data_IF_011194643059
#
_entry.id   IF_011194643059
#
_cell.length_a   1.000
_cell.length_b   1.000
_cell.length_c   1.000
_cell.angle_alpha   90.00
_cell.angle_beta   90.00
_cell.angle_gamma   90.00
#
_symmetry.space_group_name_H-M   'P 1'
#
loop_
_entity.id
_entity.type
_entity.pdbx_description
1 polymer ?
#
# COMPACT_ATOMS: atom_id res chain seq x y z
N UNK A 1 15.66 -18.89 2.97
CA UNK A 1 15.74 -17.21 3.55
C UNK A 1 14.17 -17.25 3.76
N UNK A 2 13.51 -15.86 4.61
CA UNK A 2 12.30 -16.09 4.81
C UNK A 2 12.00 -14.78 4.26
N UNK A 3 10.78 -14.48 3.77
CA UNK A 3 10.54 -13.46 2.42
C UNK A 3 10.20 -12.41 3.41
N UNK A 4 10.99 -11.12 2.70
CA UNK A 4 10.80 -9.44 3.02
C UNK A 4 9.57 -9.19 3.58
N UNK A 5 9.63 -8.78 4.42
CA UNK A 5 8.21 -8.03 5.29
C UNK A 5 8.41 -6.71 5.91
N UNK A 6 7.29 -6.32 6.40
CA UNK A 6 6.89 -4.52 6.40
C UNK A 6 7.97 -4.79 7.75
N UNK A 7 8.35 -5.75 8.55
CA UNK A 7 9.34 -5.77 9.67
C UNK A 7 10.80 -5.05 9.32
N UNK A 8 10.71 -6.15 8.51
CA UNK A 8 12.47 -6.00 7.56
C UNK A 8 12.25 -4.16 6.99
N UNK A 9 11.34 -4.33 6.35
CA UNK A 9 11.55 -2.47 5.83
C UNK A 9 11.28 -1.62 6.92
N UNK A 10 10.78 -1.93 8.17
CA UNK A 10 10.34 -0.60 9.11
C UNK A 10 12.16 -0.38 9.73
N UNK A 11 12.67 -1.62 9.43
CA UNK A 11 14.16 -1.34 10.66
C UNK A 11 15.35 -0.78 9.21
N UNK A 12 14.86 -1.72 8.26
CA UNK A 12 15.79 -1.14 6.99
C UNK A 12 15.88 0.89 6.80
N UNK A 13 14.21 0.87 6.53
CA UNK A 13 13.79 2.80 7.03
C UNK A 13 14.25 3.94 7.92
N UNK A 14 15.55 3.36 8.94
CA UNK A 14 16.01 3.78 9.94
C UNK A 14 17.72 3.90 9.34
N UNK A 15 17.72 3.46 8.89
CA UNK A 15 19.14 3.11 7.95
C UNK A 15 19.31 3.98 6.60
N UNK A 16 18.39 3.81 5.75
CA UNK A 16 18.84 4.13 4.32
C UNK A 16 17.23 5.09 3.92
N UNK A 17 17.65 5.96 3.22
CA UNK A 17 16.07 6.29 2.45
C UNK A 17 15.92 5.72 1.14
N UNK A 18 16.93 5.06 0.06
CA UNK A 18 17.21 4.14 -1.14
C UNK A 18 17.24 3.01 -0.84
N UNK A 19 16.69 2.02 -1.66
CA UNK A 19 17.15 0.92 -1.74
C UNK A 19 17.40 -0.04 -3.16
N UNK A 20 18.15 -0.22 -3.52
CA UNK A 20 18.86 -1.13 -4.53
C UNK A 20 18.47 -2.78 -4.43
N UNK A 21 16.93 -3.24 -4.83
CA UNK A 21 16.52 -4.49 -5.02
C UNK A 21 17.73 -4.94 -6.47
N UNK A 22 18.87 -6.21 -5.39
CA UNK A 22 19.25 -7.11 -6.46
C UNK A 22 18.82 -8.11 -6.78
N UNK A 23 18.04 -8.70 -8.04
CA UNK A 23 17.48 -9.79 -8.08
C UNK A 23 18.41 -10.92 -8.95
N UNK A 24 18.37 -12.56 -9.16
CA UNK A 24 18.95 -13.15 -9.97
C UNK A 24 18.09 -13.32 -11.27
N UNK A 25 18.77 -13.36 -12.14
CA UNK A 25 18.38 -13.77 -13.57
C UNK A 25 17.08 -14.73 -13.95
N UNK A 26 16.75 -15.51 -12.99
CA UNK A 26 15.73 -16.55 -12.98
C UNK A 26 14.02 -15.47 -12.95
N UNK A 27 13.07 -16.41 -13.07
CA UNK A 27 12.05 -16.24 -12.92
C UNK A 27 11.56 -15.95 -11.08
N UNK A 28 12.06 -16.45 -10.58
CA UNK A 28 12.30 -16.67 -9.13
C UNK A 28 12.44 -15.50 -8.70
N UNK A 29 13.80 -15.29 -8.74
CA UNK A 29 14.36 -13.69 -8.77
C UNK A 29 13.51 -12.53 -8.83
N UNK A 30 13.17 -12.76 -10.18
CA UNK A 30 11.79 -11.61 -10.61
C UNK A 30 10.57 -11.35 -9.78
N UNK A 31 10.29 -12.58 -9.95
CA UNK A 31 9.08 -12.80 -8.95
C UNK A 31 9.10 -12.16 -7.09
N UNK A 32 10.48 -12.13 -6.74
CA UNK A 32 10.84 -12.31 -5.28
C UNK A 32 10.80 -10.23 -5.64
N UNK A 33 11.54 -9.90 -6.16
CA UNK A 33 11.45 -8.63 -6.91
C UNK A 33 10.45 -7.67 -6.81
N UNK A 34 9.32 -8.25 -7.69
CA UNK A 34 8.43 -7.88 -7.67
C UNK A 34 7.36 -7.84 -6.46
N UNK A 35 7.17 -9.18 -5.41
CA UNK A 35 6.77 -9.07 -4.09
C UNK A 35 6.86 -7.98 -3.43
N UNK A 36 8.52 -7.27 -3.32
CA UNK A 36 9.32 -7.03 -2.46
C UNK A 36 9.18 -5.21 -2.57
N UNK A 37 8.60 -4.90 -3.86
CA UNK A 37 8.67 -3.35 -4.52
C UNK A 37 7.43 -2.90 -3.43
N UNK A 38 6.01 -3.51 -3.13
CA UNK A 38 5.01 -3.44 -2.91
C UNK A 38 5.58 -2.04 -1.36
N UNK A 39 6.02 -3.65 -0.80
CA UNK A 39 6.42 -3.73 0.86
C UNK A 39 7.51 -2.40 1.23
N UNK A 40 7.99 -2.05 -0.21
CA UNK A 40 9.16 -0.99 0.30
C UNK A 40 8.74 0.24 0.06
N UNK A 41 8.12 -0.02 -1.22
CA UNK A 41 7.75 1.52 -1.89
C UNK A 41 6.41 1.82 -0.43
N UNK A 42 5.55 1.37 0.22
CA UNK A 42 4.65 1.54 1.24
C UNK A 42 5.04 1.70 2.30
N UNK A 43 6.14 1.38 2.41
CA UNK A 43 7.46 2.32 3.60
C UNK A 43 8.21 3.21 3.49
N UNK A 44 7.74 3.65 1.94
CA UNK A 44 8.52 5.16 1.93
C UNK A 44 9.84 5.06 1.29
N UNK A 45 10.56 4.40 0.70
CA UNK A 45 11.72 3.84 0.04
C UNK A 45 11.51 4.42 -1.39
N UNK A 46 12.75 4.84 -1.40
CA UNK A 46 13.30 4.60 -3.28
C UNK A 46 13.54 3.88 -3.52
N UNK A 47 12.72 3.45 -4.51
CA UNK A 47 12.91 1.64 -4.87
C UNK A 47 13.45 1.90 -6.24
N UNK A 48 14.96 1.06 -6.47
CA UNK A 48 15.74 0.80 -7.91
C UNK A 48 15.91 -0.54 -7.72
N UNK A 49 15.88 -1.15 -8.93
CA UNK A 49 16.04 -2.69 -9.45
C UNK A 49 17.15 -3.02 -10.37
N UNK A 50 18.05 -3.53 -9.57
CA UNK A 50 19.40 -4.33 -10.60
C UNK A 50 19.17 -5.69 -10.85
N UNK A 51 19.34 -6.59 -12.08
CA UNK A 51 19.74 -7.86 -12.49
C UNK A 51 20.88 -8.32 -12.70
N UNK A 52 21.16 -9.16 -11.67
CA UNK A 52 22.42 -9.94 -12.19
C UNK A 52 22.08 -10.81 -13.67
N UNK A 53 23.06 -10.56 -14.31
CA UNK A 53 23.04 -11.03 -16.09
C UNK A 53 24.46 -11.87 -15.67
N UNK A 54 24.71 -12.94 -16.80
CA UNK A 54 26.00 -13.87 -16.85
C UNK A 54 26.59 -14.52 -15.43
N UNK A 55 25.99 -14.20 -14.24
CA UNK A 55 26.17 -15.25 -13.55
C UNK A 55 24.85 -15.22 -12.42
N UNK A 56 25.29 -16.57 -11.69
CA UNK A 56 24.22 -16.68 -10.83
C UNK A 56 23.77 -16.31 -9.63
N UNK A 57 24.67 -15.25 -8.80
CA UNK A 57 24.04 -14.49 -7.83
C UNK A 57 25.25 -13.31 -7.91
N UNK A 58 25.21 -12.69 -6.78
CA UNK A 58 26.02 -10.82 -6.70
C UNK A 58 27.50 -11.41 -6.77
N UNK A 59 27.33 -13.28 -5.61
CA UNK A 59 28.70 -13.24 -5.32
C UNK A 59 29.60 -13.67 -6.70
N UNK A 60 29.07 -15.09 -6.92
CA UNK A 60 29.79 -15.07 -8.71
C UNK A 60 30.34 -14.29 -9.71
N UNK A 61 29.17 -12.92 -9.50
CA UNK A 61 29.60 -12.14 -10.46
C UNK A 61 30.66 -11.21 -10.22
N UNK A 62 30.44 -10.81 -8.70
CA UNK A 62 31.76 -9.80 -8.42
C UNK A 62 33.35 -10.79 -8.48
N UNK A 63 33.07 -12.09 -8.67
CA UNK A 63 34.11 -12.87 -8.68
C UNK A 63 34.57 -13.31 -9.87
N UNK A 64 33.59 -13.02 -11.02
CA UNK A 64 33.78 -13.21 -12.46
C UNK A 64 34.18 -11.99 -13.29
N UNK A 65 33.82 -10.84 -12.40
CA UNK A 65 33.79 -9.54 -13.77
C UNK A 65 34.16 -8.54 -12.55
N UNK A 66 34.78 -8.63 -11.06
CA UNK A 66 34.84 -7.60 -10.15
C UNK A 66 34.31 -6.47 -9.64
N UNK A 67 34.56 -6.14 -8.51
CA UNK A 67 34.03 -5.12 -8.02
C UNK A 67 33.62 -4.00 -8.76
N UNK A 68 33.79 -3.34 -9.81
CA UNK A 68 33.49 -2.18 -10.66
C UNK A 68 33.10 -2.41 -11.86
N UNK A 69 32.83 -3.60 -12.36
CA UNK A 69 31.75 -3.87 -12.84
C UNK A 69 30.61 -4.41 -11.86
N UNK A 70 30.28 -4.69 -10.71
CA UNK A 70 29.11 -4.54 -10.00
C UNK A 70 29.01 -3.06 -9.67
N UNK A 71 30.11 -2.30 -8.98
CA UNK A 71 29.58 -0.77 -9.05
C UNK A 71 28.82 -0.30 -10.48
N UNK A 72 29.08 -0.93 -11.56
CA UNK A 72 28.17 -0.19 -12.56
C UNK A 72 26.92 -0.63 -12.82
N UNK A 73 26.86 -1.96 -12.58
CA UNK A 73 25.62 -2.71 -12.22
C UNK A 73 24.66 -2.08 -11.27
N UNK A 74 24.83 -1.64 -10.19
CA UNK A 74 24.19 -1.10 -9.38
C UNK A 74 24.20 0.31 -9.59
N UNK A 75 25.04 1.33 -10.11
CA UNK A 75 24.99 2.38 -11.06
C UNK A 75 23.86 2.75 -12.31
N UNK A 76 23.67 1.25 -12.55
CA UNK A 76 22.50 1.20 -14.06
C UNK A 76 21.43 0.64 -13.69
N UNK A 77 20.75 0.43 -11.84
CA UNK A 77 19.92 0.32 -11.48
C UNK A 77 18.49 1.09 -11.87
N UNK A 78 18.00 0.48 -12.66
CA UNK A 78 16.13 1.42 -12.85
C UNK A 78 15.46 1.64 -11.99
N UNK A 79 14.51 2.60 -11.64
CA UNK A 79 13.55 2.71 -10.96
C UNK A 79 12.35 1.31 -11.33
N UNK A 80 11.58 1.26 -10.14
CA UNK A 80 11.04 0.06 -9.93
C UNK A 80 9.76 0.61 -10.89
N UNK A 81 9.07 1.25 -11.51
CA UNK A 81 7.99 1.11 -12.02
C UNK A 81 8.54 1.07 -13.25
N UNK A 82 9.52 1.42 -13.88
CA UNK A 82 10.37 0.83 -15.40
C UNK A 82 10.77 -0.53 -15.39
N UNK A 83 11.01 -1.04 -13.81
CA UNK A 83 11.10 -2.55 -14.05
C UNK A 83 9.64 -3.35 -14.26
N UNK A 84 8.67 -2.80 -13.08
CA UNK A 84 7.46 -3.26 -13.26
C UNK A 84 7.04 -3.14 -14.59
N UNK A 85 7.27 -2.18 -15.22
CA UNK A 85 6.71 -2.50 -17.01
C UNK A 85 7.36 -3.13 -18.11
N UNK A 86 8.90 -3.32 -17.95
CA UNK A 86 9.55 -3.97 -18.33
C UNK A 86 9.44 -5.52 -18.26
N UNK A 87 8.82 -5.90 -16.88
CA UNK A 87 8.51 -7.08 -16.91
C UNK A 87 7.64 -8.04 -17.38
N UNK A 88 6.43 -6.80 -17.37
CA UNK A 88 5.15 -6.89 -18.09
C UNK A 88 5.16 -6.98 -19.86
N UNK A 89 6.08 -5.85 -20.49
CA UNK A 89 6.50 -6.18 -21.75
C UNK A 89 6.52 -6.97 -22.23
N UNK A 90 7.46 -8.63 -21.62
CA UNK A 90 7.91 -9.15 -22.11
C UNK A 90 6.83 -10.62 -22.14
N UNK A 91 5.74 -10.38 -21.90
CA UNK A 91 4.46 -11.08 -22.11
C UNK A 91 3.84 -10.71 -23.42
N UNK A 92 4.47 -9.75 -24.31
CA UNK A 92 3.57 -8.85 -25.30
C UNK A 92 4.63 -8.91 -26.80
N UNK A 93 3.80 -9.26 -27.34
CA UNK A 93 4.60 -8.99 -28.94
C UNK A 93 4.08 -7.23 -29.66
N UNK A 94 5.14 -6.85 -29.27
CA UNK A 94 4.81 -4.87 -29.47
C UNK A 94 4.59 -4.81 -31.32
N UNK A 95 4.53 -5.88 -31.96
CA UNK A 95 4.49 -5.53 -33.50
C UNK A 95 3.03 -5.46 -33.52
N UNK A 96 2.13 -6.53 -32.95
CA UNK A 96 0.69 -7.02 -32.59
C UNK A 96 -0.03 -5.63 -31.89
N UNK A 97 -1.02 -5.24 -32.88
CA UNK A 97 -2.07 -4.04 -32.20
C UNK A 97 -3.06 -4.68 -31.02
N UNK A 98 -3.13 -5.72 -30.76
CA UNK A 98 -4.04 -6.27 -29.89
C UNK A 98 -3.10 -6.55 -28.63
N UNK A 99 -1.74 -6.89 -28.95
CA UNK A 99 -1.11 -7.05 -27.59
C UNK A 99 -0.61 -6.03 -27.07
N UNK A 100 -0.50 -4.87 -27.68
CA UNK A 100 -0.09 -3.00 -27.44
C UNK A 100 -1.31 -2.97 -26.84
N UNK A 101 -2.27 -2.92 -27.03
CA UNK A 101 -3.81 -2.84 -26.45
C UNK A 101 -3.74 -3.50 -25.24
N UNK A 102 -3.46 -4.65 -24.87
CA UNK A 102 -3.41 -5.40 -23.76
C UNK A 102 -2.28 -5.07 -22.79
N UNK A 103 -0.86 -4.43 -23.24
CA UNK A 103 -0.02 -4.36 -22.82
C UNK A 103 -0.17 -2.88 -21.95
N UNK A 104 -0.93 -2.01 -22.79
CA UNK A 104 -1.42 -0.71 -22.23
C UNK A 104 -2.15 -0.63 -21.24
N UNK A 105 -3.14 -1.63 -20.68
CA UNK A 105 -4.12 -2.04 -19.86
C UNK A 105 -3.58 -2.01 -18.84
N UNK A 106 -2.57 -3.23 -18.99
CA UNK A 106 -1.37 -3.32 -17.86
C UNK A 106 -0.81 -2.41 -17.28
N UNK A 107 -0.09 -1.97 -18.43
CA UNK A 107 0.70 -0.59 -17.71
C UNK A 107 -0.33 0.55 -17.25
N UNK A 108 -1.17 0.46 -17.49
CA UNK A 108 -2.34 1.88 -17.01
C UNK A 108 -2.76 1.32 -15.47
N UNK A 109 -2.46 -0.25 -15.35
CA UNK A 109 -2.72 -0.56 -13.97
C UNK A 109 -1.66 -0.53 -13.35
N UNK A 110 -0.54 -0.81 -13.68
CA UNK A 110 0.89 -0.15 -12.86
C UNK A 110 0.77 1.19 -12.44
N UNK A 111 0.41 1.92 -13.57
CA UNK A 111 1.01 3.37 -13.56
C UNK A 111 -0.45 3.87 -11.82
N UNK A 112 -1.42 3.52 -12.09
CA UNK A 112 -2.75 4.23 -11.43
C UNK A 112 -1.82 3.49 -9.76
N UNK A 113 -1.26 2.53 -9.82
CA UNK A 113 -0.32 2.22 -8.20
C UNK A 113 0.17 3.32 -8.07
N UNK A 114 0.93 3.90 -8.80
CA UNK A 114 2.24 4.94 -8.02
C UNK A 114 1.52 6.25 -7.91
N UNK A 115 1.78 6.81 -6.61
CA UNK A 115 0.92 7.56 -5.81
C UNK A 115 1.79 9.13 -5.91
N UNK A 116 2.97 8.96 -6.10
CA UNK A 116 3.21 10.63 -7.09
C UNK A 116 2.94 10.99 -8.26
N UNK A 117 2.41 11.96 -8.38
CA UNK A 117 1.60 12.48 -9.59
C UNK A 117 2.59 12.89 -10.85
N UNK A 118 3.50 13.31 -10.47
CA UNK A 118 4.56 13.89 -11.39
C UNK A 118 5.25 12.55 -12.01
N UNK A 119 5.57 11.65 -11.30
CA UNK A 119 6.54 10.54 -11.36
C UNK A 119 5.45 9.63 -12.25
N UNK A 120 4.67 9.13 -12.07
CA UNK A 120 2.74 8.49 -12.93
C UNK A 120 2.96 9.34 -13.88
N UNK A 121 2.60 10.93 -14.48
CA UNK A 121 2.99 11.68 -15.30
C UNK A 121 4.20 10.99 -16.37
N UNK A 122 5.94 11.11 -15.92
CA UNK A 122 6.69 11.28 -16.67
C UNK A 122 6.46 9.35 -17.49
N UNK A 123 6.12 8.44 -16.34
CA UNK A 123 5.88 7.12 -16.66
C UNK A 123 5.43 6.93 -17.96
N UNK A 124 3.53 7.40 -17.26
CA UNK A 124 2.76 7.46 -18.72
C UNK A 124 2.85 8.13 -19.70
N UNK A 125 3.84 9.12 -20.20
CA UNK A 125 4.40 9.60 -21.67
C UNK A 125 5.50 8.73 -21.88
N UNK A 126 6.36 8.37 -21.31
CA UNK A 126 7.00 7.21 -21.66
C UNK A 126 6.39 5.97 -22.28
N UNK A 127 5.55 5.10 -21.25
CA UNK A 127 4.92 4.20 -21.93
C UNK A 127 3.83 4.19 -23.08
N UNK A 128 2.68 5.45 -23.09
CA UNK A 128 2.67 5.92 -24.52
C UNK A 128 3.43 5.31 -25.29
N UNK A 129 4.62 6.66 -25.56
CA UNK A 129 5.54 6.19 -26.46
C UNK A 129 5.76 5.06 -27.09
N UNK A 130 6.08 4.22 -25.64
CA UNK A 130 6.25 2.66 -26.25
C UNK A 130 5.35 1.59 -26.80
N UNK A 131 4.07 1.76 -26.66
CA UNK A 131 3.21 1.12 -26.76
C UNK A 131 2.74 2.09 -28.66
N UNK A 132 3.10 3.12 -28.51
CA UNK A 132 2.59 3.95 -30.05
C UNK A 132 1.30 4.45 -30.26
N UNK A 133 0.66 4.57 -28.79
CA UNK A 133 -0.79 5.04 -28.60
C UNK A 133 -0.80 6.86 -27.86
N UNK A 134 -1.81 7.32 -27.91
CA UNK A 134 -1.96 8.67 -27.38
C UNK A 134 -1.75 8.79 -25.88
N UNK A 135 -0.94 9.79 -25.79
CA UNK A 135 -0.51 9.97 -23.88
C UNK A 135 -2.17 10.26 -23.37
N UNK A 136 -2.99 11.17 -23.91
CA UNK A 136 -4.00 11.44 -23.50
C UNK A 136 -5.30 10.17 -22.51
N UNK A 137 -5.00 9.22 -23.93
CA UNK A 137 -5.71 8.11 -24.04
C UNK A 137 -4.73 7.49 -22.69
N UNK A 138 -3.95 7.13 -22.95
CA UNK A 138 -3.06 6.12 -21.43
C UNK A 138 -3.76 7.22 -20.06
N UNK A 139 -3.42 7.82 -19.94
CA UNK A 139 -3.69 8.88 -18.98
C UNK A 139 -5.34 9.07 -18.11
N UNK A 140 -6.24 9.04 -19.45
CA UNK A 140 -7.45 8.80 -19.20
C UNK A 140 -8.32 7.49 -18.73
N UNK A 141 -7.21 6.40 -19.15
CA UNK A 141 -7.18 5.41 -18.59
C UNK A 141 -7.16 4.77 -17.10
N UNK A 142 -5.69 5.54 -17.11
CA UNK A 142 -5.20 5.70 -15.59
C UNK A 142 -6.01 6.36 -14.68
N UNK A 143 -6.51 7.41 -14.95
CA UNK A 143 -7.69 8.09 -13.56
C UNK A 143 -8.96 7.45 -13.50
N UNK A 144 -9.42 6.76 -14.89
CA UNK A 144 -10.59 5.97 -14.36
C UNK A 144 -10.45 4.53 -13.09
N UNK A 145 -9.00 4.04 -13.75
CA UNK A 145 -8.49 3.01 -12.83
C UNK A 145 -8.60 3.19 -11.12
N UNK A 146 -7.88 4.58 -10.93
CA UNK A 146 -8.14 5.20 -9.76
C UNK A 146 -9.17 5.45 -8.92
N UNK A 147 -10.11 6.40 -10.16
CA UNK A 147 -11.32 6.82 -9.26
C UNK A 147 -11.95 5.34 -9.18
N UNK A 148 -11.61 4.37 -9.73
CA UNK A 148 -12.61 3.13 -9.59
C UNK A 148 -11.98 2.84 -8.47
N UNK A 149 -11.28 2.34 -7.90
CA UNK A 149 -9.90 2.26 -6.71
C UNK A 149 -10.66 2.88 -5.30
N UNK A 150 -10.70 4.29 -5.96
CA UNK A 150 -11.29 4.88 -4.74
C UNK A 150 -12.71 4.46 -4.35
N UNK A 151 -13.37 4.46 -5.40
CA UNK A 151 -14.57 4.46 -5.11
C UNK A 151 -15.18 2.72 -4.44
N UNK A 152 -14.75 1.53 -4.23
CA UNK A 152 -14.57 0.66 -4.49
C UNK A 152 -14.03 0.93 -2.77
N UNK A 153 -12.86 1.18 -2.17
CA UNK A 153 -12.31 1.49 -0.98
C UNK A 153 -13.57 2.40 0.33
N UNK A 154 -14.06 3.43 -0.51
CA UNK A 154 -14.75 4.09 0.06
C UNK A 154 -16.54 2.91 0.42
N UNK A 155 -16.54 2.54 -0.83
CA UNK A 155 -17.71 1.44 -0.18
C UNK A 155 -17.16 0.39 0.76
N UNK A 156 -16.24 -0.12 0.83
CA UNK A 156 -15.70 -1.28 1.64
C UNK A 156 -15.79 -0.26 3.41
N UNK A 157 -15.61 0.94 3.19
CA UNK A 157 -15.05 1.73 4.29
C UNK A 157 -16.41 1.92 4.46
N UNK A 158 -17.55 2.22 4.01
CA UNK A 158 -18.91 2.17 4.36
C UNK A 158 -19.31 1.14 4.92
N UNK A 159 -19.20 -0.25 4.00
CA UNK A 159 -19.66 -1.39 4.92
C UNK A 159 -18.73 -1.75 5.57
N UNK A 160 -17.77 -1.45 6.23
CA UNK A 160 -17.07 -1.74 7.78
C UNK A 160 -17.77 -1.19 9.07
N UNK A 161 -18.08 0.07 8.49
CA UNK A 161 -18.77 1.20 9.49
C UNK A 161 -20.03 0.47 10.05
N UNK A 162 -20.93 0.43 8.79
CA UNK A 162 -22.17 -0.44 8.90
C UNK A 162 -22.36 -1.99 9.91
N UNK A 163 -21.12 -2.62 9.44
CA UNK A 163 -21.11 -3.81 9.73
C UNK A 163 -21.00 -3.33 11.47
N UNK A 164 -19.78 -2.53 11.95
CA UNK A 164 -19.53 -2.19 13.63
C UNK A 164 -21.08 -1.62 14.12
N UNK A 165 -21.45 -1.21 13.42
CA UNK A 165 -22.91 -0.10 14.08
C UNK A 165 -24.09 -1.19 14.13
N UNK A 166 -24.12 -2.17 13.32
CA UNK A 166 -24.72 -3.35 12.90
C UNK A 166 -24.77 -4.84 14.27
N UNK A 167 -23.51 -4.46 14.33
CA UNK A 167 -22.63 -5.84 15.66
C UNK A 167 -23.02 -5.09 16.80
N UNK A 168 -22.57 -3.91 17.28
CA UNK A 168 -23.10 -2.78 17.84
C UNK A 168 -24.95 -2.67 18.50
N UNK A 169 -25.24 -3.07 17.49
CA UNK A 169 -26.58 -3.00 17.41
C UNK A 169 -27.84 -4.29 17.90
N UNK A 170 -26.76 -5.29 17.62
CA UNK A 170 -26.80 -6.64 18.34
C UNK A 170 -26.70 -7.05 19.83
N UNK A 171 -26.90 -5.59 20.26
CA UNK A 171 -26.96 -5.73 22.11
C UNK A 171 -28.22 -6.16 22.49
N UNK A 172 -28.08 -7.36 23.02
CA UNK A 172 -29.35 -8.43 23.82
C UNK A 172 -29.67 -7.38 24.88
N UNK A 173 -28.96 -6.40 25.24
CA UNK A 173 -29.56 -5.51 26.53
C UNK A 173 -31.04 -4.94 26.58
N UNK A 174 -31.41 -4.55 27.76
CA UNK A 174 -32.48 -3.85 27.41
C UNK A 174 -32.31 -2.32 27.21
N UNK A 175 -33.02 -2.30 25.68
CA UNK A 175 -33.03 -0.79 25.67
C UNK A 175 -32.80 0.55 26.10
N UNK A 176 -33.36 0.61 27.52
CA UNK A 176 -33.33 1.71 28.30
C UNK A 176 -31.98 1.37 29.06
N UNK A 177 -31.27 0.22 29.27
CA UNK A 177 -30.32 -0.03 29.63
C UNK A 177 -29.14 1.13 29.03
N UNK A 178 -28.95 1.07 27.76
CA UNK A 178 -28.36 1.07 26.93
C UNK A 178 -28.46 2.89 26.63
N UNK A 179 -29.43 3.25 26.03
CA UNK A 179 -30.07 4.77 26.27
C UNK A 179 -29.67 5.45 27.57
N UNK A 180 -29.80 4.67 28.69
CA UNK A 180 -29.59 5.74 30.43
C UNK A 180 -28.46 5.65 29.71
N UNK A 181 -27.18 4.76 29.74
CA UNK A 181 -25.75 4.92 29.40
C UNK A 181 -25.12 5.86 28.66
N UNK A 182 -25.87 6.07 27.79
CA UNK A 182 -25.34 6.93 26.60
C UNK A 182 -25.95 7.94 27.19
N UNK A 183 -27.22 8.62 27.81
CA UNK A 183 -26.93 9.87 27.87
C UNK A 183 -26.62 10.59 29.67
N UNK A 184 -26.25 9.56 30.08
CA UNK A 184 -25.29 9.64 30.97
C UNK A 184 -23.89 9.84 30.65
N UNK A 185 -23.29 9.37 29.81
CA UNK A 185 -21.69 9.64 29.42
C UNK A 185 -22.07 10.61 28.78
N UNK A 186 -22.73 11.30 27.90
CA UNK A 186 -22.90 12.28 27.26
C UNK A 186 -23.19 13.97 28.08
N UNK A 187 -24.04 13.72 29.29
CA UNK A 187 -24.16 14.29 30.12
C UNK A 187 -22.40 15.13 30.66
N UNK A 188 -21.84 13.47 30.76
CA UNK A 188 -20.75 14.12 31.94
C UNK A 188 -19.34 14.45 30.59
N UNK A 189 -19.45 14.32 29.06
CA UNK A 189 -18.63 15.14 28.62
C UNK A 189 -18.62 15.98 28.29
N UNK A 190 -19.95 16.63 28.26
CA UNK A 190 -20.66 18.06 28.38
C UNK A 190 -20.30 19.16 29.88
N UNK A 191 -20.41 18.57 31.06
CA UNK A 191 -20.79 19.18 32.19
C UNK A 191 -19.75 18.37 33.04
N UNK A 192 -18.82 19.21 33.96
CA UNK A 192 -17.53 18.76 34.56
C UNK A 192 -18.25 18.19 35.62
N UNK A 193 -19.21 19.40 36.63
CA UNK A 193 -20.26 19.23 37.61
C UNK A 193 -21.01 17.87 37.76
N UNK A 194 -21.57 17.69 36.34
CA UNK A 194 -22.32 16.23 36.40
C UNK A 194 -21.25 15.04 36.19
N UNK A 195 -20.50 15.21 35.49
CA UNK A 195 -19.04 14.17 35.45
C UNK A 195 -18.23 14.00 36.93
N UNK A 196 -18.29 14.46 37.48
CA UNK A 196 -17.87 14.79 39.15
C UNK A 196 -18.73 14.23 40.05
N UNK A 197 -20.25 14.26 40.08
CA UNK A 197 -21.33 13.83 40.60
C UNK A 197 -21.49 12.25 39.97
N UNK A 198 -21.45 12.05 39.23
CA UNK A 198 -21.80 10.60 38.28
C UNK A 198 -20.43 10.04 38.84
N UNK A 199 -19.16 9.95 38.69
CA UNK A 199 -18.13 9.31 38.88
C UNK A 199 -17.76 9.10 40.59
N UNK A 200 -18.82 10.14 41.28
CA UNK A 200 -18.40 9.75 42.57
C UNK A 200 -19.26 8.39 43.09
N UNK A 201 -20.29 8.04 42.26
CA UNK A 201 -21.25 6.83 42.78
C UNK A 201 -21.14 5.80 41.68
N UNK A 202 -20.69 5.52 40.43
CA UNK A 202 -20.69 5.22 39.24
C UNK A 202 -19.14 4.98 38.70
N UNK A 203 -18.52 3.71 38.86
CA UNK A 203 -17.09 3.55 38.52
C UNK A 203 -17.12 2.99 36.94
N UNK A 204 -15.80 3.80 36.31
CA UNK A 204 -15.90 3.49 34.90
C UNK A 204 -16.13 1.52 34.21
N UNK A 205 -15.57 0.52 34.78
CA UNK A 205 -15.91 -0.75 34.80
C UNK A 205 -17.31 -1.11 35.51
N UNK A 206 -18.29 -0.57 35.70
CA UNK A 206 -19.74 -0.95 36.09
C UNK A 206 -20.59 -0.23 35.09
N UNK A 207 -20.08 0.40 34.15
CA UNK A 207 -20.80 0.47 32.73
C UNK A 207 -20.55 -0.83 32.23
N UNK A 208 -21.94 -1.07 31.37
CA UNK A 208 -21.99 -2.36 31.08
C UNK A 208 -21.70 -2.68 29.66
N UNK A 209 -20.82 -3.47 28.77
CA UNK A 209 -20.75 -3.10 27.13
C UNK A 209 -19.46 -2.74 27.52
N UNK A 210 -17.98 -2.79 26.72
CA UNK A 210 -16.95 -2.85 25.99
C UNK A 210 -16.87 -1.33 25.83
N UNK A 211 -17.31 -0.78 24.78
CA UNK A 211 -17.72 -0.02 24.76
C UNK A 211 -17.90 1.49 25.24
N UNK A 212 -18.65 1.45 26.19
CA UNK A 212 -19.28 2.33 27.43
C UNK A 212 -18.01 2.46 28.25
N UNK A 213 -17.39 0.96 28.57
CA UNK A 213 -16.24 0.78 29.80
C UNK A 213 -15.22 2.05 28.99
N UNK A 214 -14.91 1.96 27.88
CA UNK A 214 -13.80 2.65 27.51
C UNK A 214 -14.30 3.95 26.84
N UNK A 215 -15.45 3.99 27.09
CA UNK A 215 -15.21 5.78 26.85
C UNK A 215 -15.67 6.49 27.99
N UNK A 216 -16.33 5.55 29.09
CA UNK A 216 -16.34 6.09 30.70
C UNK A 216 -14.93 6.74 31.20
N UNK A 217 -13.83 5.61 31.03
CA UNK A 217 -12.53 5.66 31.31
C UNK A 217 -11.71 6.87 30.35
N UNK A 218 -11.77 6.69 29.39
CA UNK A 218 -12.05 7.93 28.83
C UNK A 218 -12.17 9.34 29.41
N UNK A 219 -13.31 9.67 29.75
CA UNK A 219 -13.93 10.92 30.38
C UNK A 219 -13.77 11.17 31.97
N UNK A 220 -13.22 9.62 32.82
CA UNK A 220 -13.44 9.95 33.85
C UNK A 220 -11.87 10.73 34.83
#
# INVERSE_FOLDING_TARGET
GTAFNTEHARTLRRLADRVILLYDSDNAGQMAALRAIPVLVGNGFDVMVAQVTDAKDADEFIKKFGSEAFGRLLVDAVNYITFKINCAKKNYNMDNADHKVRFAEEAAKILSEVSNDIERDVYAKETAAVCGIDEAALKGRISKMRDAAEGEFMKEAERKRRRVYTESSRDMRPKGIVEAQKTVLCLCAYNEKIMKSVFSVLKPYEFDGEVYKVLSENIY
#
